data_IF_300344408738
#
_entry.id   IF_300344408738
#
_cell.length_a   1.000
_cell.length_b   1.000
_cell.length_c   1.000
_cell.angle_alpha   90.00
_cell.angle_beta   90.00
_cell.angle_gamma   90.00
#
_symmetry.space_group_name_H-M   'P 1'
#
loop_
_entity.id
_entity.type
_entity.pdbx_description
1 polymer ?
#
# COMPACT_ATOMS: atom_id res chain seq x y z
N UNK A 1 -9.57 1.98 -26.90
CA UNK A 1 -10.49 2.02 -26.26
C UNK A 1 -10.06 3.19 -25.57
N UNK A 2 -11.38 4.15 -25.93
CA UNK A 2 -11.62 5.54 -25.51
C UNK A 2 -12.21 5.40 -23.99
N UNK A 3 -11.46 5.10 -23.04
CA UNK A 3 -12.22 5.51 -21.85
C UNK A 3 -12.45 6.90 -21.80
N UNK A 4 -13.50 7.28 -21.93
CA UNK A 4 -14.16 8.63 -21.43
C UNK A 4 -13.51 9.58 -20.74
N UNK A 5 -12.62 10.21 -21.59
CA UNK A 5 -11.35 11.36 -20.72
C UNK A 5 -12.55 12.47 -19.91
N UNK A 6 -11.93 12.43 -18.82
CA UNK A 6 -12.87 13.33 -17.49
C UNK A 6 -12.01 14.65 -17.29
N UNK A 7 -13.15 15.56 -17.05
CA UNK A 7 -12.30 16.93 -16.26
C UNK A 7 -12.31 16.31 -14.78
N UNK A 8 -12.88 15.55 -14.15
CA UNK A 8 -12.69 15.44 -12.90
C UNK A 8 -12.32 13.70 -12.88
N UNK A 9 -11.46 13.24 -11.91
CA UNK A 9 -11.49 11.82 -11.59
C UNK A 9 -11.56 11.39 -10.12
N UNK A 10 -12.52 10.99 -9.59
CA UNK A 10 -12.37 10.17 -8.35
C UNK A 10 -12.03 8.79 -8.25
N UNK A 11 -10.33 8.24 -7.19
CA UNK A 11 -10.11 7.50 -6.79
C UNK A 11 -10.28 6.71 -5.41
N UNK A 12 -10.98 6.02 -4.73
CA UNK A 12 -10.48 5.04 -3.77
C UNK A 12 -10.19 3.40 -3.98
N UNK A 13 -10.09 3.52 -5.35
CA UNK A 13 -9.27 2.02 -5.31
C UNK A 13 -7.51 1.89 -5.33
N UNK A 14 -6.84 1.05 -4.74
CA UNK A 14 -5.38 0.67 -4.46
C UNK A 14 -4.85 -0.29 -5.62
N UNK A 15 -3.39 -0.73 -5.05
CA UNK A 15 -2.67 -1.50 -5.90
C UNK A 15 -2.19 -2.72 -5.55
N UNK A 16 -2.96 -3.21 -4.22
CA UNK A 16 -1.90 -4.15 -3.52
C UNK A 16 -1.00 -3.77 -3.55
N UNK A 17 0.56 -2.78 -3.88
CA UNK A 17 1.64 -2.09 -3.15
C UNK A 17 2.27 -2.47 -4.25
N UNK A 18 1.80 -3.36 -5.25
CA UNK A 18 3.11 -3.27 -6.72
C UNK A 18 2.00 -1.90 -7.77
N UNK A 19 3.24 -1.37 -8.24
CA UNK A 19 3.75 -0.24 -9.36
C UNK A 19 3.65 -1.02 -10.29
N UNK A 20 3.38 -1.22 -11.55
CA UNK A 20 4.05 -1.28 -12.73
C UNK A 20 3.30 -0.89 -14.43
N UNK A 21 3.95 -1.48 -15.31
CA UNK A 21 3.35 -0.78 -16.42
C UNK A 21 2.06 -2.03 -16.80
N UNK A 22 2.01 -2.91 -16.29
CA UNK A 22 1.04 -4.04 -16.24
C UNK A 22 -0.03 -3.76 -15.36
N UNK A 23 -0.04 -2.68 -14.77
CA UNK A 23 -1.21 -2.24 -13.74
C UNK A 23 -1.92 -1.26 -14.65
N UNK A 24 -3.13 -1.79 -14.52
CA UNK A 24 -4.21 -0.58 -15.57
C UNK A 24 -4.86 0.79 -14.30
N UNK A 25 -5.07 1.56 -15.58
CA UNK A 25 -5.17 2.89 -14.69
C UNK A 25 -6.89 2.42 -14.15
N UNK A 26 -7.24 3.64 -13.07
CA UNK A 26 -8.65 3.61 -12.40
C UNK A 26 -9.75 4.70 -13.62
N UNK A 27 -9.09 5.47 -13.99
CA UNK A 27 -9.12 6.26 -15.05
C UNK A 27 -8.51 7.20 -16.24
N UNK A 28 -8.60 7.99 -17.15
CA UNK A 28 -8.12 8.85 -17.40
C UNK A 28 -8.48 10.76 -17.42
N UNK A 29 -7.99 11.23 -16.96
CA UNK A 29 -7.63 12.79 -16.71
C UNK A 29 -7.43 13.71 -17.59
N UNK A 30 -8.21 14.64 -18.00
CA UNK A 30 -7.27 15.27 -18.97
C UNK A 30 -6.43 15.95 -18.66
N UNK A 31 -5.38 16.88 -19.66
CA UNK A 31 -4.96 17.60 -19.04
C UNK A 31 -5.02 18.77 -18.89
N UNK A 32 -4.74 19.08 -17.46
CA UNK A 32 -5.38 20.41 -16.70
C UNK A 32 -6.53 19.96 -15.76
N UNK A 33 -6.84 18.85 -16.09
CA UNK A 33 -7.96 18.36 -15.20
C UNK A 33 -7.69 17.85 -13.68
N UNK A 34 -8.51 17.50 -12.78
CA UNK A 34 -8.48 17.28 -11.60
C UNK A 34 -8.68 16.04 -10.96
N UNK A 35 -7.90 15.68 -10.20
CA UNK A 35 -7.92 14.12 -9.34
C UNK A 35 -7.94 14.18 -7.68
N UNK A 36 -9.51 14.01 -7.66
CA UNK A 36 -9.73 13.58 -5.88
C UNK A 36 -9.32 12.07 -5.13
N UNK A 37 -8.61 12.19 -4.16
CA UNK A 37 -8.64 10.85 -4.05
C UNK A 37 -8.65 10.41 -2.51
N UNK A 38 -8.74 9.51 -2.27
CA UNK A 38 -9.05 8.68 -0.83
C UNK A 38 -7.21 8.18 -0.96
N UNK A 39 -6.55 8.42 0.07
CA UNK A 39 -4.55 7.41 -0.26
C UNK A 39 -5.31 6.64 1.02
N UNK A 40 -4.67 5.55 0.86
CA UNK A 40 -4.77 4.25 1.91
C UNK A 40 -4.11 4.62 3.17
N UNK A 41 -4.79 3.80 4.29
CA UNK A 41 -4.52 4.37 5.72
C UNK A 41 -2.87 4.36 6.24
N UNK A 42 -2.20 4.83 6.45
CA UNK A 42 -1.24 4.65 6.54
C UNK A 42 -0.11 3.73 6.57
N UNK A 43 1.29 3.72 6.50
CA UNK A 43 2.01 2.66 5.68
C UNK A 43 2.18 1.40 6.40
N UNK A 44 1.96 1.32 8.05
CA UNK A 44 1.63 0.54 9.10
C UNK A 44 1.02 -0.70 8.25
N UNK A 45 0.06 -0.59 7.77
CA UNK A 45 -0.85 -1.81 7.19
C UNK A 45 -0.47 -2.57 6.64
N UNK A 46 0.32 -2.13 5.19
CA UNK A 46 0.60 -3.13 4.60
C UNK A 46 1.97 -3.50 4.96
N UNK A 47 2.84 -3.00 5.90
CA UNK A 47 4.01 -3.54 6.61
C UNK A 47 4.03 -4.73 7.27
N UNK A 48 3.10 -4.24 8.30
CA UNK A 48 2.78 -5.69 9.36
C UNK A 48 2.11 -6.74 8.68
N UNK A 49 1.46 -6.57 7.69
CA UNK A 49 0.18 -7.52 7.08
C UNK A 49 1.39 -8.27 6.11
N UNK A 50 1.58 -9.40 6.13
CA UNK A 50 2.48 -10.30 5.20
C UNK A 50 1.89 -10.99 4.22
N UNK A 51 0.64 -11.35 3.86
CA UNK A 51 0.21 -11.52 2.78
C UNK A 51 0.39 -10.23 1.44
N UNK A 52 0.64 -8.86 2.22
CA UNK A 52 0.25 -7.96 0.69
C UNK A 52 2.23 -7.94 0.23
N UNK A 53 2.06 -7.70 -1.10
CA UNK A 53 3.34 -8.17 -1.90
C UNK A 53 4.28 -6.74 -2.10
N UNK A 54 3.50 -5.53 -1.82
CA UNK A 54 4.50 -4.51 -1.69
C UNK A 54 4.89 -4.08 0.30
N UNK A 55 5.47 -3.30 0.25
CA UNK A 55 6.06 -2.62 2.00
C UNK A 55 4.93 -1.56 1.64
N UNK A 56 4.27 -0.64 0.76
CA UNK A 56 3.56 0.12 1.09
C UNK A 56 2.24 0.21 -0.06
N UNK A 57 1.26 1.25 0.46
CA UNK A 57 -0.21 0.73 -0.68
C UNK A 57 -0.21 2.29 -0.94
N UNK A 58 -0.36 1.99 -2.65
CA UNK A 58 -0.84 3.53 -3.00
C UNK A 58 -2.43 3.45 -3.50
N UNK A 59 -2.66 4.60 -4.02
CA UNK A 59 -4.23 4.79 -5.06
C UNK A 59 -3.54 4.58 -6.46
N UNK A 60 -5.01 3.52 -6.79
CA UNK A 60 -4.70 3.27 -8.03
C UNK A 60 -4.36 4.41 -9.26
N UNK A 61 -3.60 4.37 -9.77
CA UNK A 61 -2.96 5.10 -10.83
C UNK A 61 -4.05 6.16 -12.06
N UNK A 62 -3.92 7.16 -11.83
CA UNK A 62 -4.36 7.91 -13.21
C UNK A 62 -4.28 8.22 -14.40
N UNK A 63 -4.68 7.83 -15.42
CA UNK A 63 -3.65 8.07 -16.80
C UNK A 63 -4.16 9.66 -17.30
N UNK A 64 -3.13 10.26 -17.42
CA UNK A 64 -3.38 11.91 -18.18
C UNK A 64 -3.29 11.71 -19.40
N UNK A 65 -4.23 12.55 -20.55
CA UNK A 65 -4.49 12.85 -21.67
C UNK A 65 -3.40 13.15 -22.51
N UNK A 66 -2.98 12.47 -23.40
CA UNK A 66 -2.04 13.16 -24.12
C UNK A 66 -0.40 12.68 -23.72
N UNK A 67 -0.51 11.84 -21.94
CA UNK A 67 1.07 12.00 -21.41
C UNK A 67 1.61 10.84 -22.33
N UNK A 68 2.84 10.90 -22.57
CA UNK A 68 3.64 9.85 -23.24
C UNK A 68 5.25 9.32 -22.40
N UNK A 69 5.87 8.19 -22.46
CA UNK A 69 7.53 8.05 -22.09
C UNK A 69 8.40 9.18 -22.12
N UNK A 70 8.46 9.47 -21.31
CA UNK A 70 9.49 10.52 -21.32
C UNK A 70 9.21 11.87 -21.32
N UNK A 71 7.63 12.46 -21.02
CA UNK A 71 7.00 13.23 -20.48
C UNK A 71 7.22 13.31 -18.90
N UNK A 72 7.18 14.76 -18.31
CA UNK A 72 6.78 15.08 -16.83
C UNK A 72 5.44 15.32 -17.02
N UNK A 73 4.90 14.98 -15.49
CA UNK A 73 3.77 15.34 -15.02
C UNK A 73 3.85 16.38 -13.94
N UNK A 74 3.26 17.72 -13.97
CA UNK A 74 3.20 18.78 -13.21
C UNK A 74 2.00 18.41 -12.31
N UNK A 75 1.64 18.25 -10.82
CA UNK A 75 1.02 18.31 -10.03
C UNK A 75 0.68 19.14 -9.09
N UNK A 76 -0.14 19.68 -8.72
CA UNK A 76 -0.36 20.79 -7.95
C UNK A 76 -1.09 20.29 -6.90
N UNK A 77 -0.95 20.23 -5.28
CA UNK A 77 -2.50 19.91 -4.40
C UNK A 77 -3.10 21.00 -4.27
N UNK A 78 -3.73 20.98 -4.29
CA UNK A 78 -4.77 21.79 -4.28
C UNK A 78 -5.44 22.01 -2.71
N UNK A 79 -5.51 20.78 -2.60
CA UNK A 79 -5.81 20.47 -0.77
C UNK A 79 -5.26 19.45 -0.32
N UNK A 80 -5.53 18.79 0.84
CA UNK A 80 -4.95 17.96 1.74
C UNK A 80 -6.21 17.63 3.16
N UNK A 81 -7.13 16.89 3.57
CA UNK A 81 -6.91 16.22 4.95
C UNK A 81 -7.32 15.43 5.04
N UNK A 82 -6.79 15.39 6.69
CA UNK A 82 -6.57 13.63 7.27
C UNK A 82 -8.15 12.84 7.52
N UNK A 83 -8.12 11.52 7.25
CA UNK A 83 -9.28 11.40 7.25
C UNK A 83 -9.72 10.37 8.92
N UNK A 84 -8.03 9.98 8.98
CA UNK A 84 -8.04 9.15 10.44
C UNK A 84 -8.60 10.04 11.57
N UNK A 85 -8.83 9.44 12.60
CA UNK A 85 -9.16 9.94 14.25
C UNK A 85 -7.79 9.47 14.44
N UNK A 86 -6.63 8.87 14.19
CA UNK A 86 -5.69 8.60 15.07
C UNK A 86 -4.42 8.67 14.62
N UNK A 87 -3.48 8.87 14.44
CA UNK A 87 -2.45 8.65 13.56
C UNK A 87 -1.05 8.39 14.69
N UNK A 88 -0.12 7.36 13.84
CA UNK A 88 1.53 7.08 14.53
C UNK A 88 2.07 7.48 13.90
N UNK A 89 3.44 8.18 14.24
CA UNK A 89 4.53 8.08 13.17
C UNK A 89 5.54 7.63 14.37
N UNK A 90 6.48 6.97 13.48
CA UNK A 90 7.50 5.84 13.73
C UNK A 90 9.07 5.83 13.47
N UNK A 91 9.84 4.74 14.11
CA UNK A 91 10.40 4.14 13.81
C UNK A 91 10.08 2.63 13.81
N UNK A 92 11.29 2.07 12.85
CA UNK A 92 10.50 0.65 12.43
C UNK A 92 11.65 -0.57 13.10
N UNK A 93 11.47 -1.81 13.38
CA UNK A 93 12.55 -3.21 13.84
C UNK A 93 12.20 -3.81 12.52
N UNK A 94 12.82 -4.58 12.29
CA UNK A 94 12.14 -5.87 11.28
C UNK A 94 12.28 -7.26 12.41
N UNK A 95 11.44 -7.91 12.19
CA UNK A 95 11.33 -9.15 12.46
C UNK A 95 12.41 -10.17 11.49
N UNK A 96 13.61 -10.47 12.03
CA UNK A 96 14.47 -11.33 10.92
C UNK A 96 13.52 -12.81 10.95
N UNK A 97 13.05 -13.32 12.05
CA UNK A 97 12.15 -14.64 11.70
C UNK A 97 11.09 -14.75 10.69
N UNK A 98 10.50 -13.87 10.29
CA UNK A 98 9.30 -13.39 9.74
C UNK A 98 9.76 -12.97 7.93
N UNK A 99 10.90 -12.91 7.40
CA UNK A 99 11.28 -12.30 6.64
C UNK A 99 12.51 -13.42 5.72
N UNK A 100 12.73 -13.08 4.91
CA UNK A 100 14.55 -13.82 3.53
C UNK A 100 15.49 -13.21 3.86
N UNK A 101 15.34 -12.35 3.07
CA UNK A 101 16.81 -11.10 2.52
C UNK A 101 15.51 -9.81 2.79
N UNK A 102 14.39 -9.38 2.37
CA UNK A 102 14.16 -8.12 2.51
C UNK A 102 13.03 -8.39 3.41
N UNK A 103 12.36 -7.61 4.38
CA UNK A 103 11.29 -7.15 4.70
C UNK A 103 10.04 -6.44 4.11
N UNK A 104 10.42 -5.70 3.05
CA UNK A 104 9.09 -5.36 2.30
C UNK A 104 8.58 -6.21 0.90
N UNK A 105 9.53 -7.57 1.03
CA UNK A 105 9.18 -7.76 -0.50
C UNK A 105 9.63 -9.82 0.15
N UNK A 106 9.96 -9.45 1.00
CA UNK A 106 10.53 -11.35 0.93
C UNK A 106 9.79 -12.03 2.87
N UNK A 107 8.27 -11.64 2.64
CA UNK A 107 7.94 -12.23 3.75
C UNK A 107 7.88 -13.75 3.82
N UNK A 108 7.90 -13.88 5.45
CA UNK A 108 7.67 -15.41 5.14
C UNK A 108 7.06 -15.71 7.02
N UNK A 109 6.66 -16.74 7.06
CA UNK A 109 5.75 -17.20 8.14
C UNK A 109 7.00 -18.06 9.35
N UNK A 110 7.42 -17.58 10.52
CA UNK A 110 8.59 -18.48 11.17
C UNK A 110 8.20 -19.43 11.65
N UNK A 111 6.85 -19.71 11.86
CA UNK A 111 6.37 -21.16 12.63
C UNK A 111 6.34 -22.31 11.17
N UNK A 112 5.65 -21.70 10.32
CA UNK A 112 5.23 -22.75 9.34
C UNK A 112 6.40 -22.56 7.97
N UNK A 113 7.11 -21.42 7.64
CA UNK A 113 7.68 -21.18 6.71
C UNK A 113 6.73 -21.07 5.26
N UNK A 114 6.10 -20.55 5.57
CA UNK A 114 4.32 -20.37 4.20
C UNK A 114 5.41 -18.83 3.85
N UNK A 115 5.51 -19.02 2.28
CA UNK A 115 5.63 -17.45 1.91
C UNK A 115 4.67 -16.84 1.76
N UNK A 116 4.47 -15.37 1.82
CA UNK A 116 3.63 -14.21 2.13
C UNK A 116 2.25 -15.03 2.38
N UNK A 117 2.42 -15.70 4.14
CA UNK A 117 1.09 -15.73 4.57
C UNK A 117 -0.16 -15.06 5.31
N UNK A 118 -1.22 -16.51 4.25
CA UNK A 118 -2.47 -15.38 5.25
C UNK A 118 -2.14 -15.03 6.06
N UNK A 119 -2.61 -14.00 6.96
CA UNK A 119 -3.09 -13.13 8.05
C UNK A 119 -4.40 -13.23 8.72
N UNK A 120 -4.65 -13.14 9.90
CA UNK A 120 -5.70 -12.93 10.74
C UNK A 120 -5.22 -12.10 12.32
N UNK A 121 -6.02 -10.72 12.04
CA UNK A 121 -5.96 -9.56 13.57
C UNK A 121 -6.45 -10.25 14.34
N UNK A 122 -6.05 -10.59 15.81
CA UNK A 122 -6.09 -11.39 16.91
C UNK A 122 -6.09 -10.66 17.90
N UNK A 123 -6.50 -9.91 18.86
CA UNK A 123 -6.38 -9.07 19.62
C UNK A 123 -5.69 -7.91 19.62
N UNK A 124 -4.84 -7.11 20.48
CA UNK A 124 -4.31 -5.51 20.19
C UNK A 124 -2.73 -5.79 20.58
N UNK A 125 -1.89 -4.77 19.95
CA UNK A 125 -0.48 -4.58 20.39
C UNK A 125 0.38 -5.44 18.68
N UNK A 126 1.44 -5.77 18.91
CA UNK A 126 2.69 -6.07 18.15
C UNK A 126 2.56 -7.24 17.79
N UNK A 127 1.37 -8.36 18.43
CA UNK A 127 1.60 -9.56 18.39
C UNK A 127 0.13 -10.17 17.68
N UNK A 128 -0.27 -8.95 17.19
CA UNK A 128 -2.11 -9.42 16.65
C UNK A 128 -1.94 -10.03 15.31
N UNK A 129 -1.18 -9.52 14.98
CA UNK A 129 -1.34 -10.09 13.29
C UNK A 129 -0.33 -11.64 12.98
N UNK A 130 -1.75 -12.43 13.09
CA UNK A 130 -1.19 -14.13 13.28
C UNK A 130 -1.23 -14.79 11.93
N UNK A 131 -0.76 -15.96 11.73
CA UNK A 131 -0.82 -16.42 10.36
C UNK A 131 -1.90 -17.53 10.15
N UNK A 132 -3.02 -17.41 9.43
CA UNK A 132 -3.79 -18.41 9.56
C UNK A 132 -3.93 -19.91 9.36
N UNK A 133 -2.54 -20.42 9.15
CA UNK A 133 -2.47 -21.48 8.94
C UNK A 133 -1.65 -22.22 10.45
N UNK A 134 -0.71 -21.37 11.23
CA UNK A 134 -0.43 -22.50 12.31
C UNK A 134 -0.31 -21.21 14.22
N UNK A 135 -1.48 -20.13 13.64
CA UNK A 135 -1.17 -18.99 14.84
C UNK A 135 0.06 -18.02 15.10
N UNK A 136 1.16 -18.33 14.79
CA UNK A 136 2.47 -17.70 14.80
C UNK A 136 2.24 -16.27 14.52
N UNK A 137 2.81 -15.54 15.09
CA UNK A 137 2.82 -14.19 14.73
C UNK A 137 3.84 -14.05 13.48
N UNK A 138 3.19 -13.39 12.48
CA UNK A 138 3.96 -13.02 11.18
C UNK A 138 4.26 -11.57 10.21
N UNK A 139 3.54 -10.50 11.89
CA UNK A 139 4.56 -9.70 11.28
C UNK A 139 5.90 -9.27 11.17
N UNK A 140 6.29 -9.16 9.71
CA UNK A 140 7.85 -8.41 9.49
C UNK A 140 8.40 -7.40 9.88
N UNK A 141 7.42 -6.17 10.49
CA UNK A 141 8.31 -5.04 10.79
C UNK A 141 7.20 -5.02 12.67
N UNK A 142 8.02 -4.40 13.57
CA UNK A 142 7.66 -3.88 14.54
C UNK A 142 7.82 -2.25 14.74
N UNK A 143 6.95 -2.08 15.55
CA UNK A 143 7.57 -0.50 16.01
C UNK A 143 8.59 -0.42 17.05
N UNK A 144 9.09 1.05 16.97
CA UNK A 144 10.55 1.17 18.01
C UNK A 144 10.10 2.05 18.88
N UNK A 145 9.87 3.31 18.06
CA UNK A 145 9.95 4.54 19.07
C UNK A 145 8.79 5.14 18.44
N UNK A 146 7.90 6.49 18.75
CA UNK A 146 7.74 7.08 18.61
C UNK A 146 6.29 7.35 19.10
#
# INVERSE_FOLDING_TARGET
>A
MDSDIKDEVFVDEYTGGLVGPSLGFAATVRDGGRISCVVPPGCWGPMITPEFRGGHEVTRPVAVEGAKVGDALVITIESMRVLSLATSSGTMVTNSAALGDDPFVDKKCPGCGTPWPASRVEGTGQSSIRCVNCGTVVNPFGFEEG
#
